data_IF_766814313645
#
_entry.id   IF_766814313645
#
_cell.length_a   1.000
_cell.length_b   1.000
_cell.length_c   1.000
_cell.angle_alpha   90.00
_cell.angle_beta   90.00
_cell.angle_gamma   90.00
#
_symmetry.space_group_name_H-M   'P 1'
#
loop_
_entity.id
_entity.type
_entity.pdbx_description
1 polymer ?
#
# COMPACT_ATOMS: atom_id res chain seq x y z
N UNK A 1 1.15 -32.51 4.23
CA UNK A 1 2.10 -31.69 2.86
C UNK A 1 2.43 -30.25 3.42
N UNK A 2 3.50 -29.89 2.36
CA UNK A 2 4.23 -28.77 2.78
C UNK A 2 3.05 -27.63 2.37
N UNK A 3 2.15 -27.00 2.73
CA UNK A 3 1.60 -25.59 2.24
C UNK A 3 2.33 -24.71 1.26
N UNK A 4 1.93 -24.36 0.25
CA UNK A 4 2.69 -23.26 -0.39
C UNK A 4 2.94 -22.43 0.36
N UNK A 5 3.51 -20.98 0.97
CA UNK A 5 3.42 -20.13 1.06
C UNK A 5 2.59 -18.93 0.21
N UNK A 6 1.84 -18.77 1.18
CA UNK A 6 1.18 -17.41 0.47
C UNK A 6 1.20 -16.08 2.05
N UNK A 7 1.00 -15.25 1.11
CA UNK A 7 0.92 -13.51 1.85
C UNK A 7 0.51 -12.55 1.05
N UNK A 8 0.03 -11.71 1.15
CA UNK A 8 -0.59 -10.79 0.41
C UNK A 8 -0.40 -9.35 0.53
N UNK A 9 -1.15 -8.24 -0.28
CA UNK A 9 -1.19 -6.89 0.31
C UNK A 9 -2.82 -6.27 0.14
N UNK A 10 -3.45 -4.96 0.85
CA UNK A 10 -4.82 -5.25 0.18
C UNK A 10 -4.19 -3.90 -0.71
N UNK A 11 -5.45 -3.49 -1.83
CA UNK A 11 -5.16 -2.90 -3.09
C UNK A 11 -6.46 -2.21 -3.02
N UNK A 12 -7.14 -1.11 -3.62
CA UNK A 12 -8.45 -0.50 -3.95
C UNK A 12 -9.45 -1.09 -4.26
N UNK A 13 -10.32 -1.24 -3.34
CA UNK A 13 -11.28 -2.32 -3.20
C UNK A 13 -11.18 -3.90 -3.42
N UNK A 14 -10.13 -4.16 -2.86
CA UNK A 14 -9.58 -5.91 -3.38
C UNK A 14 -8.10 -6.01 -2.41
N UNK A 15 -8.05 -7.23 -3.11
CA UNK A 15 -6.37 -7.61 -2.10
C UNK A 15 -5.63 -8.34 -3.36
N UNK A 16 -4.65 -8.54 -2.90
CA UNK A 16 -3.47 -8.92 -3.90
C UNK A 16 -2.78 -9.78 -3.08
N UNK A 17 -3.16 -11.61 -3.32
CA UNK A 17 -2.34 -12.39 -3.19
C UNK A 17 -1.04 -13.13 -3.99
N UNK A 18 -0.18 -13.42 -3.10
CA UNK A 18 1.42 -13.46 -3.61
C UNK A 18 1.61 -15.25 -2.76
N UNK A 19 2.14 -16.09 -3.61
CA UNK A 19 2.96 -17.03 -3.79
C UNK A 19 4.39 -17.20 -4.26
N UNK A 20 5.16 -18.19 -4.52
CA UNK A 20 6.58 -17.85 -5.17
C UNK A 20 6.70 -17.65 -6.56
N UNK A 21 5.25 -18.10 -7.06
CA UNK A 21 5.68 -18.54 -8.40
C UNK A 21 4.49 -17.69 -9.29
N UNK A 22 3.26 -16.82 -8.56
CA UNK A 22 2.08 -16.45 -8.92
C UNK A 22 1.93 -15.57 -8.28
N UNK A 23 1.24 -14.66 -8.50
CA UNK A 23 0.39 -13.31 -7.97
C UNK A 23 -1.22 -13.63 -8.53
N UNK A 24 -2.28 -13.00 -7.65
CA UNK A 24 -3.76 -13.27 -8.26
C UNK A 24 -4.02 -11.75 -7.30
N UNK A 25 -4.87 -10.73 -8.03
CA UNK A 25 -5.70 -9.73 -7.26
C UNK A 25 -6.88 -9.99 -8.13
N UNK A 26 -7.41 -9.78 -6.81
CA UNK A 26 -9.06 -9.76 -7.09
C UNK A 26 -9.54 -8.37 -6.43
N UNK A 27 -10.10 -7.34 -7.33
CA UNK A 27 -10.99 -6.12 -6.81
C UNK A 27 -12.67 -6.55 -6.91
N UNK A 28 -13.04 -5.89 -6.21
CA UNK A 28 -14.76 -5.95 -6.21
C UNK A 28 -15.19 -4.55 -6.91
N UNK A 29 -15.73 -4.49 -8.17
CA UNK A 29 -16.25 -3.45 -8.40
C UNK A 29 -17.24 -2.83 -7.98
N UNK A 30 -18.05 -1.83 -8.10
CA UNK A 30 -19.26 -1.21 -7.58
C UNK A 30 -20.41 -2.14 -7.78
N UNK A 31 -20.75 -3.02 -8.90
CA UNK A 31 -21.79 -3.75 -9.07
C UNK A 31 -22.04 -4.78 -8.85
N UNK A 32 -20.74 -4.85 -7.48
CA UNK A 32 -20.69 -6.39 -6.57
C UNK A 32 -19.64 -7.28 -7.59
N UNK A 33 -19.48 -7.43 -9.22
CA UNK A 33 -18.61 -8.29 -9.59
C UNK A 33 -17.09 -8.21 -8.99
N UNK A 34 -16.53 -9.30 -9.18
CA UNK A 34 -15.24 -9.41 -8.53
C UNK A 34 -14.48 -9.97 -9.66
N UNK A 35 -13.51 -8.64 -10.26
CA UNK A 35 -12.68 -8.92 -10.86
C UNK A 35 -11.40 -9.37 -11.10
N UNK A 36 -10.52 -11.24 -11.46
CA UNK A 36 -9.30 -11.51 -10.76
C UNK A 36 -8.57 -10.66 -12.07
N UNK A 37 -7.44 -10.91 -11.80
CA UNK A 37 -6.15 -10.85 -12.65
C UNK A 37 -4.94 -11.75 -11.72
N UNK A 38 -4.45 -12.79 -12.91
CA UNK A 38 -3.97 -13.70 -12.34
C UNK A 38 -2.33 -13.36 -13.27
N UNK A 39 -1.15 -13.40 -12.68
CA UNK A 39 0.21 -13.22 -13.44
C UNK A 39 1.11 -14.47 -12.87
N UNK A 40 2.11 -15.12 -13.30
CA UNK A 40 2.98 -15.97 -13.36
C UNK A 40 3.70 -15.13 -13.21
N UNK A 41 4.51 -15.26 -11.63
CA UNK A 41 6.11 -14.82 -11.24
C UNK A 41 6.87 -15.58 -11.85
N UNK A 42 7.94 -14.73 -12.81
CA UNK A 42 9.43 -15.66 -12.81
C UNK A 42 9.89 -16.22 -11.40
N UNK A 43 10.80 -17.00 -11.62
CA UNK A 43 11.87 -18.07 -10.62
C UNK A 43 12.58 -16.95 -10.31
N UNK A 44 12.77 -16.77 -8.68
CA UNK A 44 14.08 -15.78 -8.36
C UNK A 44 15.19 -16.10 -8.55
N UNK A 45 16.00 -15.50 -9.43
CA UNK A 45 17.31 -15.85 -9.51
C UNK A 45 18.47 -16.25 -8.34
N UNK A 46 19.21 -17.08 -8.52
CA UNK A 46 20.10 -17.77 -7.68
C UNK A 46 21.00 -16.65 -7.21
N UNK A 47 21.06 -15.03 -7.86
CA UNK A 47 21.93 -14.31 -7.57
C UNK A 47 21.15 -13.36 -5.93
N UNK A 48 19.86 -13.42 -6.11
CA UNK A 48 19.53 -12.91 -4.58
C UNK A 48 19.46 -13.66 -3.44
N UNK A 49 20.72 -14.93 -3.28
CA UNK A 49 21.11 -15.33 -1.99
C UNK A 49 22.24 -14.45 -1.41
N UNK A 50 22.39 -13.52 -2.29
CA UNK A 50 23.59 -12.85 -0.84
C UNK A 50 22.60 -11.84 0.15
N UNK A 51 23.22 -12.74 1.45
CA UNK A 51 22.27 -11.50 2.45
C UNK A 51 22.17 -10.11 2.96
N UNK A 52 23.01 -9.49 2.22
CA UNK A 52 22.67 -7.88 2.50
C UNK A 52 22.27 -7.42 0.93
N UNK A 53 22.54 -7.66 0.10
CA UNK A 53 21.74 -7.35 -1.42
C UNK A 53 20.37 -7.67 -1.16
N UNK A 54 19.78 -8.95 -0.53
CA UNK A 54 18.70 -9.55 -1.22
C UNK A 54 18.05 -9.01 -0.42
N UNK A 55 18.04 -8.00 0.86
CA UNK A 55 16.92 -6.84 1.65
C UNK A 55 16.72 -6.15 0.54
N UNK A 56 17.54 -5.48 -0.05
CA UNK A 56 16.88 -4.24 -1.03
C UNK A 56 16.70 -4.68 -2.33
N UNK A 57 16.88 -5.93 -3.01
CA UNK A 57 16.31 -6.29 -4.21
C UNK A 57 14.80 -6.87 -3.91
N UNK A 58 14.50 -7.64 -2.67
CA UNK A 58 13.16 -7.84 -2.35
C UNK A 58 12.26 -6.83 -2.13
N UNK A 59 12.62 -5.42 -1.00
CA UNK A 59 12.07 -4.46 -1.12
C UNK A 59 11.79 -3.89 -2.41
N UNK A 60 12.31 -3.96 -3.23
CA UNK A 60 12.40 -3.10 -4.07
C UNK A 60 11.13 -3.68 -5.62
N UNK A 61 11.29 -5.32 -5.18
CA UNK A 61 10.42 -5.91 -6.37
C UNK A 61 8.87 -6.02 -5.51
N UNK A 62 8.65 -5.74 -3.98
CA UNK A 62 7.63 -5.45 -3.51
C UNK A 62 6.99 -4.41 -3.65
N UNK A 63 8.13 -3.68 -3.86
CA UNK A 63 7.08 -2.19 -3.57
C UNK A 63 6.78 -1.87 -5.40
N UNK A 64 7.47 -2.59 -6.40
CA UNK A 64 7.29 -2.32 -7.92
C UNK A 64 5.65 -3.49 -8.20
N UNK A 65 5.93 -4.27 -7.86
CA UNK A 65 4.83 -5.43 -7.50
C UNK A 65 3.46 -4.50 -7.00
N UNK A 66 3.58 -4.21 -5.16
CA UNK A 66 2.87 -3.54 -5.06
C UNK A 66 1.79 -2.38 -5.57
N UNK A 67 2.71 -1.75 -6.13
CA UNK A 67 2.65 -0.48 -6.99
C UNK A 67 1.91 -0.93 -8.19
N UNK A 68 2.15 -2.07 -8.82
CA UNK A 68 1.69 -2.28 -10.17
C UNK A 68 0.20 -2.87 -9.60
N UNK A 69 -0.30 -3.57 -8.57
CA UNK A 69 -0.88 -4.19 -8.22
C UNK A 69 -2.51 -2.94 -7.40
N UNK A 70 -1.62 -1.75 -6.65
CA UNK A 70 -2.41 -0.62 -6.47
C UNK A 70 -2.77 0.29 -7.97
N UNK A 71 -1.61 0.55 -8.94
CA UNK A 71 -2.77 1.30 -10.16
C UNK A 71 -3.26 0.34 -10.77
N UNK A 72 -3.34 -1.13 -10.81
CA UNK A 72 -4.24 -1.94 -11.81
C UNK A 72 -5.64 -1.52 -11.03
N UNK A 73 -5.78 -1.48 -9.62
CA UNK A 73 -7.11 -1.64 -8.87
C UNK A 73 -7.20 -0.27 -9.06
N UNK A 74 -6.99 1.38 -9.00
CA UNK A 74 -6.70 2.23 -9.08
C UNK A 74 -8.01 2.69 -10.69
N UNK A 75 -7.43 2.27 -11.60
CA UNK A 75 -7.48 2.33 -12.79
C UNK A 75 -9.13 1.54 -13.18
N UNK A 76 -9.04 0.36 -12.73
CA UNK A 76 -10.20 -0.23 -13.00
C UNK A 76 -11.57 0.37 -12.09
N UNK A 77 -11.22 0.90 -11.09
CA UNK A 77 -12.35 1.77 -9.99
C UNK A 77 -12.85 3.00 -10.75
N UNK A 78 -11.80 3.65 -11.29
CA UNK A 78 -12.19 4.71 -11.75
C UNK A 78 -12.59 4.22 -12.97
N UNK A 79 -12.25 3.87 -13.81
CA UNK A 79 -13.10 3.66 -15.30
C UNK A 79 -14.68 2.85 -14.97
N UNK A 80 -15.64 2.97 -13.98
CA UNK A 80 -16.54 2.82 -13.65
C UNK A 80 -17.37 4.41 -12.99
N UNK A 81 -16.70 5.50 -12.56
CA UNK A 81 -16.96 6.17 -12.25
C UNK A 81 -16.83 7.78 -13.50
N UNK A 82 -16.22 7.42 -14.61
CA UNK A 82 -16.11 8.52 -15.82
C UNK A 82 -17.27 8.20 -16.91
N UNK A 83 -18.47 8.36 -16.07
CA UNK A 83 -19.66 8.85 -17.31
C UNK A 83 -18.91 10.50 -17.15
N UNK A 84 -17.71 10.74 -17.64
CA UNK A 84 -17.45 12.09 -18.37
C UNK A 84 -17.01 11.78 -19.83
N UNK A 85 -18.10 12.16 -20.83
CA UNK A 85 -17.36 12.14 -22.26
C UNK A 85 -16.83 13.60 -22.48
N UNK A 86 -15.96 13.60 -22.46
CA UNK A 86 -14.97 14.31 -23.06
C UNK A 86 -14.33 13.59 -24.18
N UNK A 87 -15.25 13.89 -25.45
CA UNK A 87 -14.62 13.77 -26.50
C UNK A 87 -13.71 14.82 -27.21
N UNK A 88 -12.53 14.61 -27.06
CA UNK A 88 -11.09 14.97 -27.49
C UNK A 88 -10.19 13.96 -27.61
N UNK A 89 -9.93 13.41 -29.11
CA UNK A 89 -9.35 12.80 -29.35
C UNK A 89 -7.42 13.81 -29.28
N UNK A 90 -7.32 13.57 -28.41
CA UNK A 90 -5.93 13.64 -27.80
C UNK A 90 -4.97 12.35 -28.36
N UNK A 91 -3.66 12.11 -28.67
CA UNK A 91 -3.47 10.98 -29.13
C UNK A 91 -3.00 10.45 -28.04
N UNK A 92 -3.01 8.75 -27.88
CA UNK A 92 -2.98 8.23 -26.71
C UNK A 92 -1.20 8.07 -26.10
N UNK A 93 -0.44 9.00 -26.93
CA UNK A 93 1.24 9.10 -26.58
C UNK A 93 0.73 10.45 -25.81
N UNK A 94 0.05 11.51 -26.05
CA UNK A 94 0.06 12.93 -25.28
C UNK A 94 -0.66 12.88 -24.19
N UNK A 95 -1.47 11.76 -23.72
CA UNK A 95 -2.29 12.05 -22.72
C UNK A 95 -1.71 10.86 -21.66
N UNK A 96 -0.37 9.92 -21.97
CA UNK A 96 0.35 9.57 -21.33
C UNK A 96 1.46 10.18 -21.04
N UNK A 97 1.90 11.29 -21.64
CA UNK A 97 3.12 12.08 -21.56
C UNK A 97 2.51 12.60 -20.34
N UNK A 98 1.97 13.43 -20.52
CA UNK A 98 0.82 14.32 -19.87
C UNK A 98 1.01 14.28 -18.58
N UNK A 99 0.30 12.47 -18.44
CA UNK A 99 -0.31 12.08 -17.43
C UNK A 99 0.37 11.84 -16.22
N UNK A 100 1.59 11.52 -17.21
CA UNK A 100 3.40 11.07 -16.31
C UNK A 100 4.19 12.40 -15.67
N UNK A 101 3.95 13.60 -16.82
CA UNK A 101 4.44 14.81 -16.08
C UNK A 101 3.44 15.76 -14.80
N UNK A 102 2.22 15.23 -14.94
CA UNK A 102 1.53 15.77 -13.81
C UNK A 102 1.75 14.50 -12.44
N UNK A 103 2.22 13.49 -12.67
CA UNK A 103 2.39 12.09 -11.41
C UNK A 103 3.86 12.99 -10.89
N UNK A 104 5.00 13.16 -11.87
CA UNK A 104 6.36 13.34 -11.55
C UNK A 104 6.27 15.08 -10.19
N UNK A 105 4.90 15.69 -10.89
CA UNK A 105 4.92 17.19 -10.13
C UNK A 105 3.83 17.05 -9.16
N UNK A 106 2.84 16.22 -8.93
CA UNK A 106 2.48 15.93 -7.32
C UNK A 106 3.15 14.97 -6.64
N UNK A 107 3.99 13.78 -7.03
CA UNK A 107 4.55 13.56 -6.26
C UNK A 107 5.96 14.04 -5.92
N UNK A 108 6.57 14.95 -6.40
CA UNK A 108 7.07 16.76 -6.12
C UNK A 108 6.70 16.73 -4.47
N UNK A 109 5.60 17.93 -5.03
CA UNK A 109 4.47 18.34 -4.59
C UNK A 109 4.37 17.68 -3.28
N UNK A 110 3.90 16.34 -3.39
CA UNK A 110 3.23 15.30 -1.93
C UNK A 110 4.71 15.33 -1.21
N UNK A 111 5.84 15.04 -1.51
CA UNK A 111 7.16 15.14 -1.29
C UNK A 111 7.52 16.09 -0.23
N UNK A 112 7.62 17.27 -0.93
CA UNK A 112 7.59 18.76 -0.31
C UNK A 112 6.85 19.24 0.85
N UNK A 113 5.47 18.72 0.51
CA UNK A 113 4.80 18.78 2.01
C UNK A 113 5.15 17.88 3.24
N UNK A 114 5.15 16.60 2.82
CA UNK A 114 5.70 15.59 3.91
C UNK A 114 6.88 16.30 4.45
N UNK A 115 7.83 16.62 4.07
CA UNK A 115 9.30 17.13 4.58
C UNK A 115 8.51 18.65 5.38
N UNK A 116 7.55 19.58 4.65
CA UNK A 116 7.59 20.59 5.40
C UNK A 116 6.55 19.85 6.82
N UNK A 117 5.68 19.27 6.43
CA UNK A 117 4.61 18.89 7.89
C UNK A 117 5.34 17.94 8.54
N UNK A 118 6.27 17.16 8.69
CA UNK A 118 7.13 15.72 9.11
C UNK A 118 8.40 16.14 9.95
N UNK A 119 9.06 17.07 9.02
CA UNK A 119 10.50 17.69 9.23
C UNK A 119 10.42 19.33 9.90
N UNK A 120 10.06 20.01 8.99
CA UNK A 120 10.19 21.97 9.46
C UNK A 120 9.68 21.91 9.98
N UNK A 121 8.35 21.76 10.00
CA UNK A 121 7.22 22.21 11.02
C UNK A 121 7.58 21.75 12.63
N UNK A 122 7.97 20.70 12.83
CA UNK A 122 7.94 20.54 14.04
C UNK A 122 9.24 21.25 14.43
N UNK A 123 9.73 20.97 13.78
CA UNK A 123 11.42 22.07 13.71
C UNK A 123 11.26 23.17 14.18
N UNK A 124 10.23 24.15 13.56
CA UNK A 124 9.81 25.38 13.51
C UNK A 124 9.24 25.53 14.91
N UNK A 125 8.59 24.30 15.50
CA UNK A 125 7.59 24.77 16.12
C UNK A 125 8.79 24.45 17.57
N UNK A 126 9.48 23.89 17.75
CA UNK A 126 10.69 23.93 18.86
C UNK A 126 11.18 24.59 19.12
N UNK A 127 11.90 25.16 17.89
CA UNK A 127 12.69 26.20 18.20
C UNK A 127 11.72 27.45 18.43
N UNK A 128 10.79 27.64 19.05
CA UNK A 128 9.55 28.99 19.27
C UNK A 128 9.59 28.84 20.58
N UNK A 129 10.38 27.37 21.24
CA UNK A 129 10.52 27.42 22.64
C UNK A 129 11.69 27.91 23.21
N UNK A 130 12.64 28.47 22.52
CA UNK A 130 13.84 29.27 22.95
C UNK A 130 14.92 28.20 23.84
N UNK A 131 14.57 26.78 23.39
CA UNK A 131 15.49 26.12 24.37
C UNK A 131 16.78 25.83 24.25
N UNK A 132 17.66 25.88 25.03
CA UNK A 132 19.03 26.42 24.92
C UNK A 132 19.93 25.37 25.32
N UNK A 133 19.31 24.46 25.87
CA UNK A 133 20.26 22.90 25.95
C UNK A 133 19.80 21.97 24.77
N UNK A 134 21.20 21.32 23.86
CA UNK A 134 20.90 20.71 22.80
C UNK A 134 19.87 19.05 23.39
N UNK A 135 19.91 18.43 24.39
CA UNK A 135 19.07 17.24 24.37
C UNK A 135 18.02 17.83 25.28
N UNK A 136 17.63 18.95 25.98
CA UNK A 136 15.87 18.83 25.73
C UNK A 136 15.09 19.65 24.48
N UNK A 137 16.13 19.94 23.79
CA UNK A 137 15.53 20.53 22.44
C UNK A 137 15.33 19.50 21.72
N UNK A 138 16.24 18.57 21.62
CA UNK A 138 15.98 17.21 20.53
C UNK A 138 14.77 16.70 20.99
N UNK A 139 14.77 16.37 22.95
CA UNK A 139 13.89 15.67 23.61
C UNK A 139 12.56 16.14 22.92
N UNK A 140 12.34 17.65 22.96
CA UNK A 140 11.21 18.45 22.73
C UNK A 140 10.63 18.20 21.14
N UNK A 141 11.27 18.36 20.45
CA UNK A 141 11.30 17.58 18.85
C UNK A 141 10.84 16.68 18.58
N UNK A 142 11.69 15.90 19.05
CA UNK A 142 10.94 13.95 18.79
C UNK A 142 9.84 13.77 19.91
N UNK A 143 9.13 14.18 20.53
CA UNK A 143 7.81 14.14 20.95
C UNK A 143 6.79 15.23 20.30
N UNK A 144 7.38 16.59 19.26
CA UNK A 144 6.35 17.00 18.78
C UNK A 144 6.81 16.39 17.18
N UNK A 145 7.51 15.67 17.14
CA UNK A 145 7.48 14.94 15.86
C UNK A 145 6.71 13.35 15.28
N UNK A 146 6.22 13.03 17.13
CA UNK A 146 5.75 11.49 17.60
C UNK A 146 4.36 11.70 17.49
N UNK A 147 4.06 13.24 17.87
CA UNK A 147 2.54 13.80 17.83
C UNK A 147 2.05 14.22 16.55
N UNK A 148 2.90 14.89 15.97
CA UNK A 148 2.35 15.33 14.70
C UNK A 148 2.21 13.88 13.78
N UNK A 149 3.44 12.63 13.58
CA UNK A 149 2.56 11.60 13.61
C UNK A 149 1.68 10.80 13.53
N UNK A 150 1.82 10.54 14.68
CA UNK A 150 0.41 9.83 15.74
C UNK A 150 -1.14 11.06 14.97
N UNK A 151 -0.97 11.80 15.17
CA UNK A 151 -2.12 12.83 14.51
C UNK A 151 -2.42 12.34 13.64
N UNK A 152 -1.86 12.55 12.58
CA UNK A 152 -1.80 12.80 10.82
C UNK A 152 -2.18 11.27 10.88
N UNK A 153 -1.74 9.90 11.54
CA UNK A 153 -2.50 8.65 11.15
C UNK A 153 -4.01 8.43 12.01
N UNK A 154 -4.21 9.46 12.82
CA UNK A 154 -5.32 9.39 13.07
C UNK A 154 -6.30 10.07 12.40
N UNK A 155 -6.01 10.91 11.59
CA UNK A 155 -6.90 11.44 11.05
C UNK A 155 -7.05 10.79 9.66
N UNK A 156 -5.96 10.45 8.77
CA UNK A 156 -5.63 9.91 7.66
C UNK A 156 -6.71 8.43 8.02
N UNK A 157 -7.17 7.77 9.08
CA UNK A 157 -7.56 6.20 9.31
C UNK A 157 -8.37 6.78 9.37
N UNK A 158 -9.37 8.06 9.54
CA UNK A 158 -10.76 8.64 8.98
C UNK A 158 -11.68 8.22 8.20
N UNK A 159 -10.67 8.77 6.85
CA UNK A 159 -11.23 8.93 6.11
C UNK A 159 -11.67 7.47 5.31
N UNK A 160 -12.58 7.26 4.57
CA UNK A 160 -13.78 6.51 4.22
C UNK A 160 -12.80 5.51 3.19
N UNK A 161 -11.72 5.68 2.46
CA UNK A 161 -11.37 5.15 1.76
C UNK A 161 -9.77 3.94 2.05
N UNK A 162 -9.51 5.23 3.44
CA UNK A 162 -8.40 3.77 4.14
C UNK A 162 -8.96 3.10 5.13
N UNK A 163 -10.45 3.62 5.57
CA UNK A 163 -10.74 2.49 6.65
C UNK A 163 -11.07 1.05 5.58
N UNK A 164 -11.45 1.40 4.17
CA UNK A 164 -12.58 0.30 3.25
C UNK A 164 -10.90 -0.50 3.09
N UNK A 165 -10.08 0.68 2.85
CA UNK A 165 -8.18 -0.44 2.79
C UNK A 165 -7.92 -1.38 3.67
N UNK A 166 -8.44 -0.59 5.27
CA UNK A 166 -8.20 -1.23 6.35
C UNK A 166 -8.94 -2.45 6.45
N UNK A 167 -10.02 -2.42 6.55
CA UNK A 167 -10.84 -3.95 6.11
C UNK A 167 -10.76 -4.90 5.08
N UNK A 168 -9.83 -4.67 4.08
CA UNK A 168 -9.46 -5.14 3.24
C UNK A 168 -8.46 -6.37 3.40
N UNK A 169 -7.33 -5.53 4.21
CA UNK A 169 -6.29 -5.59 5.00
C UNK A 169 -6.54 -6.98 6.31
N UNK A 170 -7.68 -6.56 6.90
CA UNK A 170 -8.01 -8.00 7.84
C UNK A 170 -8.29 -8.77 7.23
N UNK A 171 -9.46 -8.63 5.76
CA UNK A 171 -9.81 -9.98 4.89
C UNK A 171 -8.60 -10.68 4.16
N UNK A 172 -7.65 -10.08 3.92
CA UNK A 172 -6.52 -11.01 3.47
C UNK A 172 -5.83 -11.94 4.52
N UNK A 173 -5.89 -11.01 5.38
CA UNK A 173 -4.89 -12.06 6.72
C UNK A 173 -6.03 -13.23 7.07
N UNK A 174 -7.55 -12.74 6.75
CA UNK A 174 -8.58 -13.81 6.99
C UNK A 174 -8.37 -14.99 6.35
N UNK A 175 -8.15 -14.18 4.57
CA UNK A 175 -7.98 -15.63 4.01
C UNK A 175 -7.07 -15.87 4.18
N UNK A 176 -5.66 -16.00 4.67
CA UNK A 176 -4.38 -16.32 4.62
C UNK A 176 -4.62 -17.21 5.95
N UNK A 177 -4.99 -16.95 7.08
CA UNK A 177 -5.07 -17.76 7.99
C UNK A 177 -6.13 -19.22 7.65
N UNK A 178 -7.25 -18.84 6.70
CA UNK A 178 -8.17 -20.15 6.35
C UNK A 178 -7.47 -20.88 5.34
N UNK A 179 -6.71 -20.27 4.62
CA UNK A 179 -5.40 -21.64 3.67
C UNK A 179 -4.14 -22.30 4.49
N UNK A 180 -4.06 -21.48 5.85
CA UNK A 180 -3.05 -22.11 6.85
C UNK A 180 -3.65 -23.42 7.41
N UNK A 181 -5.19 -22.80 8.12
CA UNK A 181 -5.96 -24.06 8.56
C UNK A 181 -5.75 -25.33 7.84
N UNK A 182 -5.88 -25.16 6.63
CA UNK A 182 -6.28 -25.83 5.60
C UNK A 182 -7.72 -25.97 5.75
N UNK A 183 -8.62 -25.00 5.81
CA UNK A 183 -10.27 -25.30 5.75
C UNK A 183 -10.23 -24.77 4.52
N UNK A 184 -11.92 -24.56 3.88
CA UNK A 184 -12.24 -24.39 2.42
C UNK A 184 -12.42 -22.92 2.60
N UNK A 185 -11.62 -22.07 1.31
CA UNK A 185 -11.80 -20.55 1.67
C UNK A 185 -13.64 -20.14 1.47
N UNK A 186 -13.98 -19.88 2.30
CA UNK A 186 -15.62 -19.48 1.95
C UNK A 186 -15.55 -18.76 3.69
N UNK A 187 -16.77 -17.72 3.72
CA UNK A 187 -16.86 -16.42 4.58
C UNK A 187 -16.83 -16.73 5.50
N UNK A 188 -17.63 -18.18 5.93
CA UNK A 188 -17.99 -19.01 7.11
C UNK A 188 -16.28 -18.89 7.61
N UNK A 189 -15.84 -19.93 7.01
CA UNK A 189 -14.46 -20.12 7.82
C UNK A 189 -13.64 -19.03 7.98
N UNK A 190 -13.47 -18.06 6.97
CA UNK A 190 -12.42 -17.19 7.16
C UNK A 190 -12.91 -15.81 8.21
N UNK A 191 -14.56 -15.78 8.25
CA UNK A 191 -14.85 -14.96 9.49
C UNK A 191 -14.30 -14.93 10.75
N UNK A 192 -13.93 -16.22 11.42
CA UNK A 192 -13.65 -16.81 12.73
C UNK A 192 -12.39 -16.27 12.69
N UNK A 193 -11.79 -16.35 11.59
CA UNK A 193 -10.16 -15.80 11.67
C UNK A 193 -9.93 -14.96 12.35
N UNK A 194 -8.30 -14.15 12.43
CA UNK A 194 -8.15 -13.01 13.07
C UNK A 194 -7.55 -12.12 12.14
N UNK A 195 -7.44 -10.93 12.04
CA UNK A 195 -7.23 -9.49 11.52
C UNK A 195 -5.67 -9.60 11.76
N UNK A 196 -4.99 -9.91 12.61
CA UNK A 196 -3.86 -10.24 13.03
C UNK A 196 -2.67 -11.17 12.44
N UNK A 197 -2.40 -11.10 11.74
CA UNK A 197 -1.18 -11.80 11.17
C UNK A 197 0.47 -12.08 11.38
N UNK A 198 0.86 -13.39 12.01
CA UNK A 198 2.23 -12.94 12.86
C UNK A 198 3.63 -12.31 11.53
N UNK A 199 3.15 -12.77 10.51
CA UNK A 199 4.00 -12.46 9.20
C UNK A 199 3.47 -11.36 8.44
N UNK A 200 2.58 -10.47 8.61
CA UNK A 200 2.25 -9.29 8.46
C UNK A 200 3.38 -8.32 8.26
N UNK A 201 3.29 -8.11 6.87
CA UNK A 201 4.86 -6.71 6.45
C UNK A 201 6.20 -7.33 6.18
N UNK A 202 6.08 -9.02 6.29
CA UNK A 202 7.31 -9.64 5.83
C UNK A 202 7.01 -10.87 5.20
N UNK A 203 6.38 -10.96 4.41
CA UNK A 203 5.92 -11.68 3.32
C UNK A 203 6.62 -11.85 1.86
#
# INVERSE_FOLDING_TARGET
EMRVRVGGQAVIEGVMMRTPNALAIAIRKEDGEILVKKESLPSRHLLLKKPISRGAIALWEALVIGYKALAFSAQKNVSVNSDVKSEQKVDKKEERKISGLALGVTMIFALGLAILFFNLLPAFITNLFQIKSSILFNLVDGLIRLFFFFGYLLAISQLKDVKRLFAYHGAEHKAVYTYEAGEDLTIANARDKSTLHPRCGIN
#
